data_IF_253313632785
#
_entry.id   IF_253313632785
#
_cell.length_a   1.000
_cell.length_b   1.000
_cell.length_c   1.000
_cell.angle_alpha   90.00
_cell.angle_beta   90.00
_cell.angle_gamma   90.00
#
_symmetry.space_group_name_H-M   'P 1'
#
loop_
_entity.id
_entity.type
_entity.pdbx_description
1 polymer ?
#
# COMPACT_ATOMS: atom_id res chain seq x y z
N UNK A 1 -30.33 62.58 19.09
CA UNK A 1 -30.06 62.26 17.48
C UNK A 1 -29.02 62.14 16.73
N UNK A 2 -28.83 60.61 16.14
CA UNK A 2 -28.56 60.37 15.31
C UNK A 2 -26.62 60.41 15.01
N UNK A 3 -26.53 58.99 14.57
CA UNK A 3 -25.49 58.95 13.91
C UNK A 3 -23.95 58.32 13.96
N UNK A 4 -24.16 56.58 13.59
CA UNK A 4 -22.58 55.90 12.98
C UNK A 4 -21.62 55.37 14.51
N UNK A 5 -21.08 54.53 14.26
CA UNK A 5 -20.72 52.97 13.24
C UNK A 5 -20.74 51.67 13.64
N UNK A 6 -21.15 50.95 12.67
CA UNK A 6 -21.16 49.15 12.50
C UNK A 6 -19.87 48.89 12.23
N UNK A 7 -19.33 47.80 12.80
CA UNK A 7 -18.06 46.73 12.12
C UNK A 7 -19.54 45.45 12.27
N UNK A 8 -19.51 44.83 11.39
CA UNK A 8 -19.65 43.29 10.89
C UNK A 8 -18.38 42.40 10.70
N UNK A 9 -18.32 41.17 11.51
CA UNK A 9 -17.76 40.03 11.49
C UNK A 9 -18.13 39.39 10.49
N UNK A 10 -16.92 39.16 9.66
CA UNK A 10 -16.80 38.50 8.49
C UNK A 10 -16.86 36.64 8.66
N UNK A 11 -17.57 35.58 8.12
CA UNK A 11 -16.98 34.58 7.55
C UNK A 11 -16.52 33.40 8.34
N UNK A 12 -17.06 32.54 8.71
CA UNK A 12 -16.38 31.35 8.73
C UNK A 12 -16.55 29.93 7.03
N UNK A 13 -15.21 29.60 7.15
CA UNK A 13 -14.93 28.74 6.22
C UNK A 13 -16.09 27.81 5.90
N UNK A 14 -17.26 27.46 5.58
CA UNK A 14 -18.29 26.23 5.25
C UNK A 14 -17.16 25.36 4.70
N UNK A 15 -16.87 24.22 4.87
CA UNK A 15 -16.32 22.86 3.76
C UNK A 15 -17.72 22.36 3.52
N UNK A 16 -17.92 22.72 1.83
CA UNK A 16 -19.02 22.17 1.50
C UNK A 16 -18.37 20.57 0.96
N UNK A 17 -18.49 19.33 2.00
CA UNK A 17 -18.56 17.96 1.28
C UNK A 17 -19.30 17.61 -0.29
N UNK A 18 -18.63 17.49 -1.09
CA UNK A 18 -19.27 17.29 -2.53
C UNK A 18 -19.01 15.60 -2.44
N UNK A 19 -20.46 15.43 -2.45
CA UNK A 19 -21.10 13.78 -2.20
C UNK A 19 -21.31 13.51 -3.39
N UNK A 20 -20.35 12.65 -3.91
CA UNK A 20 -20.39 11.72 -5.41
C UNK A 20 -21.03 10.24 -5.17
N UNK A 21 -22.17 10.10 -5.47
CA UNK A 21 -22.41 8.79 -5.20
C UNK A 21 -22.41 8.12 -6.89
N UNK A 22 -21.17 7.83 -7.05
CA UNK A 22 -20.94 7.23 -8.76
C UNK A 22 -21.75 5.72 -8.34
N UNK A 23 -22.47 5.32 -8.89
CA UNK A 23 -23.71 4.11 -9.23
C UNK A 23 -22.88 3.55 -10.23
N UNK A 24 -22.22 1.82 -9.72
CA UNK A 24 -22.12 1.14 -10.63
C UNK A 24 -22.76 0.72 -11.27
N UNK A 25 -22.88 0.85 -12.39
CA UNK A 25 -23.97 -0.89 -13.56
C UNK A 25 -23.88 -1.96 -13.21
N UNK A 26 -24.50 -3.15 -12.70
CA UNK A 26 -24.51 -4.09 -12.80
C UNK A 26 -24.71 -4.36 -14.00
N UNK A 27 -23.65 -4.96 -14.67
CA UNK A 27 -23.99 -5.37 -16.07
C UNK A 27 -24.07 -6.80 -15.88
N UNK A 28 -25.49 -7.53 -16.41
CA UNK A 28 -25.89 -8.48 -16.45
C UNK A 28 -25.08 -9.66 -17.53
N UNK A 29 -25.16 -11.01 -17.42
CA UNK A 29 -24.43 -12.09 -18.20
C UNK A 29 -24.90 -12.09 -19.10
N UNK A 30 -24.70 -11.92 -20.63
CA UNK A 30 -24.31 -13.05 -21.82
C UNK A 30 -23.70 -12.78 -22.90
N UNK A 31 -22.64 -12.95 -23.44
CA UNK A 31 -22.86 -14.49 -24.14
C UNK A 31 -21.50 -14.90 -24.63
N UNK A 32 -21.63 -16.41 -24.71
CA UNK A 32 -19.83 -16.86 -24.98
C UNK A 32 -19.67 -16.81 -25.89
N UNK A 33 -18.34 -16.33 -25.90
CA UNK A 33 -17.26 -16.43 -27.14
C UNK A 33 -15.92 -16.75 -26.67
N UNK A 34 -15.82 -18.32 -27.04
CA UNK A 34 -14.43 -18.79 -26.61
C UNK A 34 -14.21 -18.63 -27.73
N UNK A 35 -13.49 -17.52 -27.76
CA UNK A 35 -11.95 -17.28 -28.92
C UNK A 35 -10.86 -17.62 -28.00
N UNK A 36 -10.36 -18.71 -28.62
CA UNK A 36 -8.79 -19.41 -28.08
C UNK A 36 -7.63 -18.62 -28.24
N UNK A 37 -7.23 -18.25 -27.21
CA UNK A 37 -6.20 -17.11 -28.14
C UNK A 37 -4.93 -18.10 -28.38
N UNK A 38 -4.00 -17.18 -29.60
CA UNK A 38 -2.76 -18.47 -29.97
C UNK A 38 -1.63 -18.10 -28.68
N UNK A 39 -1.63 -20.14 -28.73
CA UNK A 39 -0.32 -20.23 -27.86
C UNK A 39 0.94 -19.50 -27.85
N UNK A 40 0.78 -18.32 -27.43
CA UNK A 40 2.53 -17.75 -27.33
C UNK A 40 3.64 -18.39 -27.42
N UNK A 41 4.88 -18.41 -27.71
CA UNK A 41 5.77 -19.50 -27.39
C UNK A 41 6.19 -18.61 -26.11
N UNK A 42 6.73 -20.07 -24.93
CA UNK A 42 7.23 -19.55 -23.56
C UNK A 42 8.33 -18.36 -23.69
N UNK A 43 7.64 -17.40 -23.16
CA UNK A 43 8.67 -16.07 -22.67
C UNK A 43 9.67 -16.56 -21.55
N UNK A 44 11.11 -16.47 -21.59
CA UNK A 44 12.17 -16.73 -21.01
C UNK A 44 11.60 -15.93 -19.84
N UNK A 45 11.44 -16.44 -18.28
CA UNK A 45 11.06 -16.01 -17.89
C UNK A 45 12.01 -14.79 -17.23
N UNK A 46 11.29 -13.25 -16.77
CA UNK A 46 12.35 -11.99 -16.59
C UNK A 46 13.40 -12.12 -15.57
N UNK A 47 14.61 -11.87 -15.56
CA UNK A 47 15.43 -12.24 -14.73
C UNK A 47 15.19 -11.33 -13.68
N UNK A 48 14.57 -11.14 -12.79
CA UNK A 48 14.03 -10.11 -11.10
C UNK A 48 15.25 -9.58 -10.37
N UNK A 49 15.68 -8.60 -10.54
CA UNK A 49 16.45 -7.39 -9.79
C UNK A 49 15.83 -6.55 -8.76
N UNK A 50 16.85 -6.51 -7.99
CA UNK A 50 16.66 -5.06 -6.81
C UNK A 50 15.33 -5.39 -6.19
N UNK A 51 14.47 -4.88 -5.94
CA UNK A 51 13.42 -5.12 -4.89
C UNK A 51 12.21 -6.21 -5.45
N UNK A 52 12.50 -6.41 -6.90
CA UNK A 52 11.52 -7.39 -7.32
C UNK A 52 12.10 -8.93 -6.88
N UNK A 53 13.45 -9.49 -7.02
CA UNK A 53 13.76 -10.18 -6.58
C UNK A 53 13.78 -10.71 -5.16
N UNK A 54 13.78 -9.28 -4.08
CA UNK A 54 13.41 -9.49 -3.28
C UNK A 54 12.04 -9.98 -2.58
N UNK A 55 10.94 -9.31 -2.94
CA UNK A 55 9.79 -9.89 -3.26
C UNK A 55 9.40 -11.14 -3.55
N UNK A 56 9.78 -11.33 -4.34
CA UNK A 56 9.72 -13.09 -5.36
C UNK A 56 10.44 -14.19 -3.85
N UNK A 57 11.51 -13.60 -3.25
CA UNK A 57 12.07 -14.23 -2.26
C UNK A 57 11.08 -14.26 -1.15
N UNK A 58 10.46 -13.40 -0.57
CA UNK A 58 9.96 -13.37 0.67
C UNK A 58 8.41 -13.40 0.78
N UNK A 59 8.20 -13.35 -0.85
CA UNK A 59 6.13 -14.06 -1.68
C UNK A 59 5.65 -14.43 -0.41
N UNK A 60 6.10 -15.67 0.13
CA UNK A 60 5.54 -16.33 0.89
C UNK A 60 5.02 -15.97 2.44
N UNK A 61 6.01 -15.37 2.72
CA UNK A 61 6.16 -14.84 4.39
C UNK A 61 5.11 -13.50 4.75
N UNK A 62 5.50 -12.78 3.00
CA UNK A 62 3.95 -11.49 2.66
C UNK A 62 3.13 -12.58 2.93
N UNK A 63 2.65 -13.20 2.52
CA UNK A 63 1.39 -13.84 1.82
C UNK A 63 0.46 -13.92 2.65
N UNK A 64 0.98 -14.67 3.75
CA UNK A 64 0.80 -15.37 5.66
C UNK A 64 0.71 -13.84 6.31
N UNK A 65 1.41 -12.91 6.22
CA UNK A 65 1.36 -11.33 6.94
C UNK A 65 0.20 -10.97 6.59
N UNK A 66 -0.04 -10.66 5.24
CA UNK A 66 -0.59 -9.58 4.44
C UNK A 66 -2.59 -10.73 4.48
N UNK A 67 -2.13 -11.81 4.93
CA UNK A 67 -3.85 -12.45 5.37
C UNK A 67 -4.11 -12.34 6.55
N UNK A 68 -3.17 -12.22 7.86
CA UNK A 68 -3.38 -11.75 8.95
C UNK A 68 -3.73 -10.05 9.12
N UNK A 69 -3.22 -9.60 8.84
CA UNK A 69 -3.15 -7.89 8.42
C UNK A 69 -4.63 -7.54 8.20
N UNK A 70 -5.38 -8.35 6.74
CA UNK A 70 -6.62 -8.61 6.29
C UNK A 70 -7.76 -8.54 6.87
N UNK A 71 -7.29 -9.50 8.03
CA UNK A 71 -8.33 -10.43 8.60
C UNK A 71 -8.78 -9.20 10.05
N UNK A 72 -7.27 -8.90 10.27
CA UNK A 72 -7.39 -7.89 11.69
C UNK A 72 -7.98 -6.56 11.30
N UNK A 73 -7.36 -6.05 9.79
CA UNK A 73 -7.98 -4.65 9.43
C UNK A 73 -9.08 -4.54 9.75
N UNK A 74 -10.36 -5.42 8.88
CA UNK A 74 -11.70 -5.44 8.71
C UNK A 74 -12.07 -6.11 10.09
N UNK A 75 -11.45 -6.67 10.80
CA UNK A 75 -12.67 -7.16 11.86
C UNK A 75 -12.03 -6.73 13.74
N UNK A 76 -10.95 -5.93 14.01
CA UNK A 76 -10.85 -5.08 14.54
C UNK A 76 -10.38 -3.45 14.21
N UNK A 77 -10.07 -3.42 13.41
CA UNK A 77 -9.63 -1.96 13.11
C UNK A 77 -10.63 -0.91 13.05
N UNK A 78 -11.23 -1.32 11.60
CA UNK A 78 -12.70 -1.34 11.15
C UNK A 78 -13.63 -0.70 12.28
N UNK A 79 -13.70 -1.80 13.10
CA UNK A 79 -14.73 -1.99 14.05
C UNK A 79 -14.16 -1.63 15.40
N UNK A 80 -13.19 -0.73 15.27
CA UNK A 80 -12.80 -0.24 16.24
C UNK A 80 -12.18 -1.04 17.79
N UNK A 81 -11.84 -2.10 17.36
CA UNK A 81 -11.95 -3.29 18.41
C UNK A 81 -10.36 -3.39 19.15
N UNK A 82 -9.59 -3.16 18.46
CA UNK A 82 -7.97 -3.09 18.59
C UNK A 82 -7.75 -1.74 17.57
N UNK A 83 -6.24 -1.62 18.30
CA UNK A 83 -5.49 -0.52 17.58
C UNK A 83 -4.20 -1.25 17.20
N UNK A 84 -4.03 -2.13 17.83
CA UNK A 84 -2.52 -3.09 17.79
C UNK A 84 -2.89 -4.57 17.08
N UNK A 85 -2.14 -4.52 16.25
CA UNK A 85 -1.90 -5.59 15.03
C UNK A 85 -0.88 -6.34 15.86
N UNK A 86 0.52 -6.09 16.41
CA UNK A 86 1.20 -6.38 16.43
C UNK A 86 0.99 -7.79 17.93
N UNK A 87 0.34 -7.68 18.72
CA UNK A 87 -0.21 -8.70 19.65
C UNK A 87 -1.12 -10.24 18.38
N UNK A 88 -1.68 -9.66 17.29
CA UNK A 88 -2.14 -11.20 16.58
C UNK A 88 -1.60 -11.72 14.90
N UNK A 89 -0.62 -10.34 14.25
CA UNK A 89 0.15 -10.63 13.75
C UNK A 89 1.40 -10.36 13.62
N UNK A 90 2.16 -9.94 15.02
CA UNK A 90 3.48 -9.72 15.35
C UNK A 90 4.58 -10.76 14.87
N UNK A 91 4.32 -12.02 14.93
CA UNK A 91 5.29 -12.94 14.59
C UNK A 91 5.32 -12.98 13.09
N UNK A 92 4.53 -13.02 12.56
CA UNK A 92 4.53 -13.33 11.33
C UNK A 92 5.11 -12.05 10.51
N UNK A 93 4.72 -10.64 11.03
CA UNK A 93 5.38 -9.54 10.50
C UNK A 93 7.24 -9.91 10.63
N UNK A 94 7.73 -9.68 11.99
CA UNK A 94 8.73 -10.03 12.19
C UNK A 94 9.40 -10.81 11.19
N UNK A 95 8.63 -12.10 10.79
CA UNK A 95 9.11 -13.41 9.78
C UNK A 95 9.68 -12.38 8.72
N UNK A 96 8.58 -11.98 8.03
CA UNK A 96 8.73 -11.17 7.03
C UNK A 96 9.61 -9.76 6.40
N UNK A 97 9.49 -9.13 7.85
CA UNK A 97 10.47 -7.74 7.82
C UNK A 97 11.86 -8.67 7.83
N UNK A 98 12.43 -9.77 8.73
CA UNK A 98 14.00 -10.12 8.37
C UNK A 98 13.72 -10.55 6.85
N UNK A 99 13.18 -11.14 6.38
CA UNK A 99 13.53 -11.67 4.92
C UNK A 99 13.79 -10.71 4.39
N UNK A 100 13.21 -9.37 4.54
CA UNK A 100 13.42 -8.00 3.43
C UNK A 100 14.01 -7.35 3.55
N UNK A 101 14.54 -7.50 4.72
CA UNK A 101 15.55 -6.75 5.06
C UNK A 101 17.23 -7.18 5.07
N UNK A 102 17.20 -8.80 5.02
CA UNK A 102 17.98 -9.75 4.11
C UNK A 102 18.62 -9.61 3.04
N UNK A 103 17.00 -9.71 2.63
CA UNK A 103 16.96 -8.93 0.83
C UNK A 103 17.21 -7.84 0.27
N UNK A 104 17.22 -6.96 1.05
CA UNK A 104 16.87 -5.33 0.58
C UNK A 104 18.85 -5.25 0.75
N UNK A 105 19.64 -5.60 1.89
CA UNK A 105 20.67 -5.91 2.16
C UNK A 105 21.53 -6.78 0.74
N UNK A 106 21.07 -7.60 0.58
CA UNK A 106 21.84 -8.42 -0.31
C UNK A 106 21.83 -7.85 -2.14
N UNK A 107 20.51 -7.22 -2.34
CA UNK A 107 20.26 -6.68 -3.77
C UNK A 107 20.80 -5.50 -3.99
N UNK A 108 21.02 -4.43 -2.80
CA UNK A 108 21.21 -3.24 -2.96
C UNK A 108 23.09 -3.08 -2.59
N UNK A 109 23.28 -3.34 -1.59
CA UNK A 109 24.56 -3.53 -0.84
C UNK A 109 25.67 -4.22 -1.52
N UNK A 110 25.48 -5.28 -1.66
CA UNK A 110 26.43 -6.97 -2.26
C UNK A 110 26.06 -6.30 -3.94
N UNK A 111 25.36 -5.38 -4.57
CA UNK A 111 25.81 -5.05 -6.13
C UNK A 111 25.78 -4.15 -6.54
N UNK A 112 26.35 -3.53 -5.45
CA UNK A 112 26.62 -1.92 -5.75
C UNK A 112 25.77 -1.35 -6.48
N UNK A 113 24.54 -0.97 -6.04
CA UNK A 113 23.13 -0.16 -6.36
C UNK A 113 23.87 1.22 -5.88
N UNK A 114 23.33 2.37 -6.55
CA UNK A 114 23.49 3.77 -5.77
C UNK A 114 23.15 4.09 -5.00
N UNK A 115 23.53 4.20 -3.75
CA UNK A 115 22.61 5.18 -2.80
C UNK A 115 21.50 6.14 -3.16
N UNK A 116 20.30 5.60 -2.57
CA UNK A 116 18.76 6.47 -2.44
C UNK A 116 19.41 7.98 -2.87
N UNK A 117 18.70 8.77 -3.74
CA UNK A 117 18.88 9.98 -4.17
C UNK A 117 19.04 10.87 -2.03
N UNK A 118 20.15 11.61 -2.04
CA UNK A 118 19.53 12.31 -0.97
C UNK A 118 18.22 13.34 -0.52
N UNK A 119 17.46 12.98 0.65
CA UNK A 119 16.23 13.67 0.69
C UNK A 119 15.38 12.44 0.38
N UNK A 120 15.35 11.77 0.33
CA UNK A 120 14.66 10.39 0.57
C UNK A 120 14.43 9.71 2.03
N UNK A 121 13.30 9.26 2.45
CA UNK A 121 13.44 8.22 3.61
C UNK A 121 14.20 7.32 4.29
N UNK A 122 14.67 6.57 2.77
CA UNK A 122 15.73 5.07 2.94
C UNK A 122 17.52 5.84 2.94
N UNK A 123 17.63 7.39 2.66
CA UNK A 123 18.62 7.76 3.20
C UNK A 123 18.47 7.86 4.47
N UNK A 124 18.00 9.07 5.48
CA UNK A 124 18.12 8.99 6.94
C UNK A 124 18.06 8.29 7.87
N UNK A 125 17.25 6.41 6.99
CA UNK A 125 17.41 5.55 8.05
C UNK A 125 18.82 4.91 8.21
N UNK A 126 19.66 5.01 7.06
CA UNK A 126 21.59 4.46 7.08
C UNK A 126 22.22 5.00 7.62
N UNK A 127 21.98 6.13 8.31
CA UNK A 127 23.12 7.14 8.53
C UNK A 127 22.88 7.00 10.49
N UNK A 128 22.01 6.25 11.04
CA UNK A 128 21.90 5.98 12.33
C UNK A 128 22.53 4.24 12.88
#
# INVERSE_FOLDING_TARGET
MGSQQSTPVAGTPTVKISNGSESVPVASATDSNVTTPPRQPRASKPKRTGIDAVNHKCRKKKAAYDKCFSEWYNERFLQLKSINQEEECGELFETYKQCYMKGMKREFFDKGQKKPKEGSLLAEELDE
#
